data_IF_811256351174
#
_entry.id   IF_811256351174
#
_cell.length_a   1.000
_cell.length_b   1.000
_cell.length_c   1.000
_cell.angle_alpha   90.00
_cell.angle_beta   90.00
_cell.angle_gamma   90.00
#
_symmetry.space_group_name_H-M   'P 1'
#
loop_
_entity.id
_entity.type
_entity.pdbx_description
1 polymer ?
#
# COMPACT_ATOMS: atom_id res chain seq x y z
N UNK A 1 23.14 -14.63 -7.63
CA UNK A 1 23.98 -14.82 -8.35
C UNK A 1 24.73 -16.22 -8.62
N UNK A 2 24.41 -17.47 -7.83
CA UNK A 2 24.43 -18.86 -8.63
C UNK A 2 23.33 -19.05 -9.52
N UNK A 3 21.88 -18.44 -9.67
CA UNK A 3 21.32 -18.95 -10.61
C UNK A 3 21.44 -18.37 -12.09
N UNK A 4 22.10 -17.20 -12.16
CA UNK A 4 22.88 -16.64 -12.75
C UNK A 4 24.48 -17.37 -13.76
N UNK A 5 24.87 -18.01 -12.48
CA UNK A 5 25.88 -18.69 -13.08
C UNK A 5 25.01 -20.23 -13.66
N UNK A 6 24.28 -20.17 -12.88
CA UNK A 6 23.44 -21.39 -13.37
C UNK A 6 22.78 -21.65 -14.92
N UNK A 7 22.22 -20.47 -15.24
CA UNK A 7 21.76 -20.08 -16.44
C UNK A 7 22.68 -19.41 -17.28
N UNK A 8 23.94 -19.15 -17.33
CA UNK A 8 24.95 -18.77 -18.53
C UNK A 8 25.89 -20.22 -18.22
N UNK A 9 26.33 -21.43 -17.11
CA UNK A 9 26.86 -22.54 -18.00
C UNK A 9 26.14 -23.61 -18.51
N UNK A 10 25.00 -23.50 -18.09
CA UNK A 10 23.95 -24.84 -18.33
C UNK A 10 23.24 -24.66 -19.56
N UNK A 11 22.42 -23.26 -19.93
CA UNK A 11 21.86 -22.92 -20.41
C UNK A 11 22.30 -21.65 -22.24
N UNK A 12 23.41 -21.66 -21.50
CA UNK A 12 23.87 -20.00 -21.89
C UNK A 12 23.25 -19.08 -22.52
N UNK A 13 22.32 -18.50 -21.44
CA UNK A 13 21.44 -17.45 -21.23
C UNK A 13 22.58 -16.49 -20.15
N UNK A 14 22.59 -15.48 -21.14
CA UNK A 14 23.60 -14.84 -20.75
C UNK A 14 22.69 -13.22 -19.93
N UNK A 15 22.53 -12.59 -18.92
CA UNK A 15 21.49 -11.41 -18.56
C UNK A 15 22.09 -10.11 -18.91
N UNK A 16 21.10 -9.79 -19.94
CA UNK A 16 21.50 -8.49 -20.51
C UNK A 16 22.01 -8.53 -22.12
N UNK A 17 22.61 -9.64 -22.71
CA UNK A 17 23.44 -10.05 -23.67
C UNK A 17 22.33 -10.48 -24.49
N UNK A 18 22.08 -11.28 -24.09
CA UNK A 18 20.43 -12.15 -25.04
C UNK A 18 19.20 -11.19 -24.50
N UNK A 19 19.41 -10.41 -24.30
CA UNK A 19 17.83 -9.56 -23.74
C UNK A 19 17.34 -11.04 -22.70
N UNK A 20 17.65 -11.06 -21.64
CA UNK A 20 17.31 -12.04 -21.03
C UNK A 20 17.31 -11.01 -19.43
N UNK A 21 16.10 -10.91 -19.05
CA UNK A 21 15.85 -10.39 -17.96
C UNK A 21 15.69 -11.15 -16.76
N UNK A 22 16.15 -10.93 -15.17
CA UNK A 22 15.75 -11.82 -14.43
C UNK A 22 15.45 -10.78 -13.17
N UNK A 23 13.93 -11.10 -13.15
CA UNK A 23 13.30 -9.96 -12.87
C UNK A 23 13.02 -10.53 -11.16
N UNK A 24 13.32 -10.07 -9.75
CA UNK A 24 13.32 -10.38 -8.49
C UNK A 24 11.87 -10.15 -8.05
N UNK A 25 10.80 -11.77 -7.78
CA UNK A 25 9.83 -11.19 -6.80
C UNK A 25 9.95 -10.38 -5.49
N UNK A 26 9.40 -8.95 -5.78
CA UNK A 26 9.52 -8.29 -4.17
C UNK A 26 8.04 -8.42 -3.39
N UNK A 27 8.47 -9.62 -2.21
CA UNK A 27 7.09 -10.45 -1.84
C UNK A 27 7.36 -10.46 -0.37
N UNK A 28 8.99 -10.06 0.03
CA UNK A 28 9.20 -10.33 1.58
C UNK A 28 9.82 -9.14 1.96
N UNK A 29 9.72 -8.39 3.38
CA UNK A 29 9.93 -7.64 4.46
C UNK A 29 11.13 -7.79 3.84
N UNK A 30 12.65 -8.57 3.53
CA UNK A 30 13.54 -8.22 3.39
C UNK A 30 14.11 -7.75 2.18
N UNK A 31 12.87 -7.83 0.89
CA UNK A 31 12.89 -7.76 -0.35
C UNK A 31 13.37 -6.02 -0.52
N UNK A 32 12.46 -5.22 0.80
CA UNK A 32 11.91 -3.50 0.51
C UNK A 32 13.10 -3.16 1.66
N UNK A 33 13.51 -3.78 2.68
CA UNK A 33 14.69 -3.18 3.73
C UNK A 33 16.01 -3.35 3.09
N UNK A 34 16.40 -4.06 2.03
CA UNK A 34 17.74 -4.77 1.48
C UNK A 34 17.57 -4.18 -0.11
N UNK A 35 16.55 -3.46 -0.49
CA UNK A 35 16.05 -3.41 -1.88
C UNK A 35 17.20 -2.47 -2.52
N UNK A 36 17.71 -1.67 -2.49
CA UNK A 36 19.04 -1.05 -2.42
C UNK A 36 19.65 -2.31 -3.07
N UNK A 37 20.09 -3.46 -2.33
CA UNK A 37 21.22 -4.00 -2.59
C UNK A 37 20.94 -5.23 -3.62
N UNK A 38 19.27 -5.90 -3.77
CA UNK A 38 19.31 -6.53 -4.55
C UNK A 38 18.76 -6.15 -5.84
N UNK A 39 18.38 -4.73 -5.80
CA UNK A 39 18.33 -4.41 -7.58
C UNK A 39 20.12 -3.52 -8.02
N UNK A 40 20.70 -3.87 -7.03
CA UNK A 40 22.05 -4.18 -8.08
C UNK A 40 22.02 -5.57 -8.69
N UNK A 41 21.67 -6.31 -8.11
CA UNK A 41 21.92 -7.66 -8.51
C UNK A 41 20.98 -7.99 -9.71
N UNK A 42 19.47 -7.77 -9.60
CA UNK A 42 18.69 -7.83 -10.61
C UNK A 42 18.57 -6.98 -11.65
N UNK A 43 17.34 -7.20 -13.09
CA UNK A 43 17.05 -6.59 -13.87
C UNK A 43 16.09 -5.84 -13.70
N UNK A 44 15.46 -5.97 -12.58
CA UNK A 44 14.07 -5.24 -11.61
C UNK A 44 13.40 -6.01 -10.61
N UNK A 45 12.09 -5.59 -10.69
CA UNK A 45 11.34 -6.15 -9.41
C UNK A 45 9.81 -5.93 -9.87
N UNK A 46 8.95 -7.24 -9.73
CA UNK A 46 8.16 -7.30 -9.60
C UNK A 46 7.29 -8.05 -8.21
N UNK A 47 6.62 -6.83 -7.53
CA UNK A 47 5.94 -7.14 -6.03
C UNK A 47 4.81 -7.97 -6.22
N UNK A 48 4.99 -8.68 -5.72
CA UNK A 48 3.94 -9.51 -5.13
C UNK A 48 3.19 -9.29 -3.88
N UNK A 49 2.20 -8.09 -4.20
CA UNK A 49 1.56 -7.78 -3.20
C UNK A 49 0.75 -8.44 -1.94
N UNK A 50 0.25 -9.82 -2.34
CA UNK A 50 -0.66 -10.48 -1.64
C UNK A 50 0.43 -11.45 -0.57
N UNK A 51 1.75 -11.27 -1.22
CA UNK A 51 2.62 -12.13 -0.05
C UNK A 51 3.57 -10.94 0.64
N UNK A 52 3.86 -9.74 0.48
CA UNK A 52 4.10 -8.86 0.98
C UNK A 52 3.51 -8.63 2.26
N UNK A 53 1.77 -8.70 1.64
CA UNK A 53 0.71 -8.01 2.79
C UNK A 53 1.29 -9.39 4.21
N UNK A 54 1.33 -10.58 3.37
CA UNK A 54 1.08 -11.33 4.26
C UNK A 54 2.29 -11.75 5.32
N UNK A 55 3.06 -11.09 4.91
CA UNK A 55 4.75 -11.57 5.74
C UNK A 55 4.67 -10.25 6.34
N UNK A 56 4.56 -9.06 5.77
CA UNK A 56 4.26 -7.67 6.79
C UNK A 56 3.99 -7.57 8.06
N UNK A 57 2.48 -7.92 7.58
CA UNK A 57 1.33 -8.44 8.72
C UNK A 57 1.76 -9.35 9.75
N UNK A 58 2.54 -10.51 9.44
CA UNK A 58 2.70 -11.49 10.07
C UNK A 58 1.42 -12.03 9.59
N UNK A 59 0.69 -12.11 9.26
CA UNK A 59 -1.02 -12.81 8.79
C UNK A 59 -1.10 -13.74 7.54
N UNK A 60 -1.52 -15.14 7.63
CA UNK A 60 -2.33 -15.36 7.54
C UNK A 60 -3.73 -14.80 6.14
N UNK A 61 -3.73 -14.53 4.69
CA UNK A 61 -4.67 -14.45 3.85
C UNK A 61 -5.63 -15.20 4.12
N UNK A 62 -5.57 -16.81 4.05
CA UNK A 62 -6.78 -17.72 4.07
C UNK A 62 -6.94 -17.94 5.49
N UNK A 63 -6.74 -17.50 6.34
CA UNK A 63 -7.27 -17.72 7.92
C UNK A 63 -8.39 -16.79 7.95
N UNK A 64 -9.60 -17.28 8.16
CA UNK A 64 -10.55 -16.49 7.99
C UNK A 64 -11.04 -15.71 9.65
N UNK A 65 -9.97 -16.21 10.85
CA UNK A 65 -9.71 -15.47 11.92
C UNK A 65 -8.87 -14.28 11.75
N UNK A 66 -7.96 -14.27 10.73
CA UNK A 66 -6.74 -13.10 10.54
C UNK A 66 -7.60 -12.55 9.56
N UNK A 67 -8.50 -12.79 8.89
CA UNK A 67 -8.42 -11.59 7.32
C UNK A 67 -8.73 -10.36 8.05
N UNK A 68 -9.31 -10.21 8.71
CA UNK A 68 -9.63 -8.56 9.36
C UNK A 68 -8.51 -8.18 9.92
N UNK A 69 -6.96 -8.30 10.08
CA UNK A 69 -6.06 -8.09 9.76
C UNK A 69 -5.33 -7.61 8.60
N UNK A 70 -5.29 -8.66 7.55
CA UNK A 70 -5.14 -8.61 6.34
C UNK A 70 -5.37 -7.49 5.72
N UNK A 71 -4.40 -6.16 5.05
CA UNK A 71 -4.77 -4.92 4.82
C UNK A 71 -3.66 -4.41 3.45
N UNK A 72 -3.90 -4.83 2.24
CA UNK A 72 -3.03 -3.97 1.46
C UNK A 72 -2.66 -2.78 1.32
N UNK A 73 -3.71 -2.01 2.13
CA UNK A 73 -3.59 -0.44 2.44
C UNK A 73 -2.43 0.19 3.77
N UNK A 74 -1.84 -0.87 4.32
CA UNK A 74 -1.02 -0.60 5.39
C UNK A 74 -0.65 0.44 5.40
N UNK A 75 -0.16 1.03 6.61
CA UNK A 75 1.18 1.81 6.30
C UNK A 75 2.30 0.85 5.85
N UNK A 76 3.02 0.14 6.80
CA UNK A 76 3.67 -0.83 6.31
C UNK A 76 3.79 -1.43 5.09
N UNK A 77 2.91 -1.91 4.72
CA UNK A 77 2.39 -2.68 3.49
C UNK A 77 2.91 -1.23 2.55
N UNK A 78 2.29 -0.42 2.21
CA UNK A 78 2.37 0.60 1.24
C UNK A 78 4.31 0.97 1.53
N UNK A 79 4.31 0.95 2.51
CA UNK A 79 6.44 1.67 2.49
C UNK A 79 6.77 0.34 1.73
N UNK A 80 6.76 -0.23 2.36
CA UNK A 80 7.44 -1.46 1.39
C UNK A 80 6.87 -1.90 0.25
N UNK A 81 6.19 -1.43 -0.37
CA UNK A 81 5.69 -1.40 -1.99
C UNK A 81 6.76 0.62 -2.70
N UNK A 82 6.28 1.23 -1.75
CA UNK A 82 7.31 2.60 -2.33
C UNK A 82 8.69 2.34 -2.29
N UNK A 83 9.12 2.00 -1.19
CA UNK A 83 10.86 1.38 -1.16
C UNK A 83 11.27 0.48 -2.55
N UNK A 84 9.99 -0.15 -3.02
CA UNK A 84 10.68 -1.51 -3.99
C UNK A 84 10.76 -0.06 -5.44
N UNK A 85 9.28 0.65 -5.31
CA UNK A 85 9.05 1.20 -6.27
C UNK A 85 10.46 2.69 -6.86
N UNK A 86 10.60 3.05 -5.61
CA UNK A 86 11.40 4.39 -5.80
C UNK A 86 13.49 3.70 -5.26
N UNK A 87 13.39 2.33 -5.33
CA UNK A 87 14.88 1.87 -5.27
C UNK A 87 14.38 1.54 -6.85
N UNK A 88 13.70 1.21 -7.66
CA UNK A 88 14.10 0.66 -9.25
C UNK A 88 13.98 1.71 -9.41
N UNK A 89 13.38 2.77 -9.37
CA UNK A 89 13.52 4.52 -9.73
C UNK A 89 15.10 5.11 -9.15
N UNK A 90 15.62 4.71 -8.72
CA UNK A 90 17.37 5.05 -7.95
C UNK A 90 17.90 4.53 -9.49
N UNK A 91 17.92 3.50 -9.58
CA UNK A 91 18.34 2.62 -10.25
C UNK A 91 18.12 2.62 -11.69
N UNK A 92 17.62 2.74 -12.25
CA UNK A 92 16.74 2.71 -14.12
C UNK A 92 16.12 1.74 -14.09
N UNK A 93 15.58 0.92 -12.99
CA UNK A 93 15.09 -0.45 -13.51
C UNK A 93 14.20 -0.89 -13.30
N UNK A 94 13.26 -1.31 -13.95
CA UNK A 94 11.75 -1.53 -14.09
C UNK A 94 10.98 -2.24 -12.98
N UNK A 95 9.70 -2.02 -12.15
CA UNK A 95 9.17 -1.98 -11.62
C UNK A 95 7.62 -2.88 -12.14
N UNK A 96 7.40 -3.96 -11.79
CA UNK A 96 6.08 -4.05 -11.85
C UNK A 96 5.46 -4.50 -10.77
N UNK A 97 4.19 -4.64 -10.86
CA UNK A 97 2.89 -4.85 -10.04
C UNK A 97 2.06 -6.39 -10.66
N UNK A 98 2.26 -7.61 -9.31
CA UNK A 98 1.78 -8.41 -9.84
C UNK A 98 0.77 -8.96 -9.06
N UNK A 99 0.37 -8.22 -7.94
CA UNK A 99 -0.12 -8.56 -6.44
C UNK A 99 -1.73 -8.46 -6.95
N UNK A 100 -2.95 -8.92 -6.21
CA UNK A 100 -4.16 -8.65 -6.33
C UNK A 100 -4.96 -6.79 -6.04
N UNK A 101 -3.89 -6.42 -5.12
CA UNK A 101 -3.93 -5.46 -4.50
C UNK A 101 -4.62 -4.20 -5.98
N UNK A 102 -4.12 -4.14 -6.68
CA UNK A 102 -4.34 -2.95 -8.10
C UNK A 102 -5.81 -3.31 -8.22
N UNK A 103 -6.22 -4.44 -8.61
CA UNK A 103 -7.30 -5.29 -8.56
C UNK A 103 -8.80 -4.62 -7.78
N UNK A 104 -8.24 -4.52 -6.38
CA UNK A 104 -8.69 -5.23 -5.45
C UNK A 104 -9.42 -3.33 -4.77
N UNK A 105 -8.41 -2.49 -4.83
CA UNK A 105 -8.05 -1.01 -4.11
C UNK A 105 -7.58 -0.04 -4.80
N UNK A 106 -8.57 1.01 -5.04
CA UNK A 106 -8.92 2.03 -5.17
C UNK A 106 -7.42 2.94 -5.38
N UNK A 107 -7.70 3.05 -3.79
CA UNK A 107 -6.15 3.78 -3.26
C UNK A 107 -4.85 3.37 -3.85
N UNK A 108 -4.64 1.50 -3.29
CA UNK A 108 -3.64 0.89 -3.85
C UNK A 108 -3.45 1.17 -5.47
N UNK A 109 -4.00 0.89 -6.51
CA UNK A 109 -4.45 1.60 -7.82
C UNK A 109 -3.67 3.08 -8.15
N UNK A 110 -4.23 4.16 -7.31
CA UNK A 110 -3.85 5.43 -7.47
C UNK A 110 -2.73 5.59 -7.04
N UNK A 111 -1.63 5.10 -5.83
CA UNK A 111 -0.95 4.93 -5.22
C UNK A 111 0.18 4.74 -6.32
N UNK A 112 0.36 3.57 -6.77
CA UNK A 112 1.36 2.65 -7.48
C UNK A 112 1.44 3.15 -8.97
N UNK A 113 0.20 3.90 -9.65
CA UNK A 113 0.57 4.76 -10.79
C UNK A 113 1.15 6.30 -10.60
N UNK A 114 0.34 7.05 -9.44
CA UNK A 114 0.89 8.64 -9.13
C UNK A 114 2.65 8.00 -8.84
N UNK A 115 2.73 6.71 -8.18
CA UNK A 115 4.87 6.74 -8.03
C UNK A 115 5.51 6.10 -9.11
N UNK A 116 4.79 5.74 -10.41
CA UNK A 116 5.54 5.72 -11.28
C UNK A 116 5.92 4.19 -12.09
N UNK A 117 4.84 3.16 -11.30
CA UNK A 117 5.32 1.76 -11.77
C UNK A 117 5.65 2.13 -12.94
N UNK A 118 6.19 0.75 -13.82
CA UNK A 118 6.13 0.44 -14.87
C UNK A 118 5.44 -0.44 -15.37
N UNK A 119 4.58 -1.01 -14.76
CA UNK A 119 3.84 -2.06 -15.34
C UNK A 119 3.41 -2.37 -14.37
N UNK A 120 1.53 -2.99 -14.32
CA UNK A 120 0.48 -4.02 -13.57
C UNK A 120 0.55 -4.92 -13.94
N UNK A 121 -0.03 -6.27 -13.62
CA UNK A 121 -0.57 -7.29 -14.37
C UNK A 121 -2.01 -7.22 -13.40
N UNK A 122 -3.22 -7.48 -14.22
CA UNK A 122 -4.75 -7.84 -13.72
C UNK A 122 -5.11 -8.70 -14.28
N UNK A 123 -6.52 -9.04 -13.75
CA UNK A 123 -7.19 -10.12 -14.34
C UNK A 123 -7.84 -9.55 -15.28
N UNK A 124 -8.85 -9.85 -16.39
CA UNK A 124 -8.90 -9.86 -17.51
C UNK A 124 -10.47 -8.59 -17.22
N UNK A 125 -11.14 -9.06 -16.53
CA UNK A 125 -12.42 -7.95 -15.89
C UNK A 125 -12.23 -7.12 -15.52
N UNK A 126 -10.45 -6.85 -15.15
CA UNK A 126 -10.64 -5.31 -14.36
C UNK A 126 -9.64 -4.63 -14.84
N UNK A 127 -9.17 -5.20 -16.39
CA UNK A 127 -8.03 -4.43 -17.14
C UNK A 127 -8.72 -3.04 -17.32
N UNK A 128 -9.87 -2.63 -18.07
CA UNK A 128 -10.44 -1.45 -18.34
C UNK A 128 -10.65 -0.39 -17.44
N UNK A 129 -10.98 -0.97 -16.43
CA UNK A 129 -10.93 -0.13 -15.31
C UNK A 129 -9.90 0.31 -14.74
N UNK A 130 -9.17 -0.60 -14.54
CA UNK A 130 -7.69 -0.17 -13.76
C UNK A 130 -6.98 0.37 -15.01
N UNK A 131 -7.18 0.30 -16.18
CA UNK A 131 -6.61 1.22 -17.42
C UNK A 131 -7.23 2.81 -16.83
N UNK A 132 -7.96 2.97 -17.11
CA UNK A 132 -8.35 4.19 -17.03
C UNK A 132 -8.36 5.23 -15.48
N UNK A 133 -8.39 4.08 -14.12
CA UNK A 133 -7.60 5.00 -13.38
C UNK A 133 -6.34 4.94 -13.42
N UNK A 134 -5.38 4.17 -14.09
CA UNK A 134 -4.16 4.54 -14.08
C UNK A 134 -4.15 6.19 -14.84
N UNK A 135 -4.72 6.10 -16.15
CA UNK A 135 -4.42 7.10 -16.74
C UNK A 135 -5.19 8.41 -16.26
N UNK A 136 -6.13 8.15 -15.24
CA UNK A 136 -6.74 9.49 -14.45
C UNK A 136 -5.57 9.68 -13.32
N UNK A 137 -4.88 8.80 -12.72
CA UNK A 137 -4.26 9.02 -11.49
C UNK A 137 -2.53 9.80 -11.68
N UNK A 138 -2.69 8.93 -13.28
CA UNK A 138 -0.90 9.93 -14.06
C UNK A 138 -1.66 11.45 -14.15
N UNK A 139 -2.54 11.79 -14.76
CA UNK A 139 -3.08 12.96 -14.87
C UNK A 139 -3.61 14.11 -13.87
N UNK A 140 -3.61 13.30 -12.65
CA UNK A 140 -2.63 13.88 -11.64
C UNK A 140 -1.91 15.17 -11.22
N UNK A 141 -0.74 14.38 -12.10
CA UNK A 141 0.18 14.90 -12.08
C UNK A 141 1.04 15.08 -10.50
N UNK A 142 0.57 14.28 -9.55
CA UNK A 142 0.97 14.50 -8.33
C UNK A 142 3.05 14.56 -8.25
N UNK A 143 3.58 14.78 -7.82
CA UNK A 143 5.07 14.70 -7.20
C UNK A 143 5.11 13.71 -5.87
N UNK A 144 6.38 13.06 -6.01
CA UNK A 144 6.49 11.98 -5.12
C UNK A 144 6.07 12.94 -3.48
N UNK A 145 6.55 14.60 -3.85
CA UNK A 145 6.17 15.05 -2.46
C UNK A 145 4.66 15.60 -2.19
N UNK A 146 4.28 15.78 -3.20
CA UNK A 146 2.62 15.51 -2.83
C UNK A 146 1.81 14.07 -2.72
N UNK A 147 2.50 12.69 -2.41
CA UNK A 147 1.82 11.47 -2.88
C UNK A 147 1.33 11.42 -1.51
N UNK A 148 1.86 11.71 -0.11
CA UNK A 148 1.69 11.61 0.68
C UNK A 148 0.45 12.56 1.52
N UNK A 149 0.22 13.42 0.95
CA UNK A 149 -1.06 14.58 1.43
C UNK A 149 -1.85 13.36 0.71
N UNK A 150 -2.27 13.18 -0.96
CA UNK A 150 -2.61 12.41 -1.49
C UNK A 150 -3.05 11.55 -0.96
N UNK A 151 -2.74 10.61 -0.49
CA UNK A 151 -2.71 8.91 0.67
C UNK A 151 -3.70 9.50 1.61
N UNK A 152 -3.67 10.74 2.41
CA UNK A 152 -4.23 10.98 3.44
C UNK A 152 -5.49 11.34 3.20
N UNK A 153 -6.20 12.20 1.64
CA UNK A 153 -7.20 12.80 1.35
C UNK A 153 -8.25 11.28 1.21
N UNK A 154 -6.97 10.65 0.09
CA UNK A 154 -8.45 9.32 -0.03
C UNK A 154 -8.41 8.47 1.02
N UNK A 155 -7.55 8.29 2.09
CA UNK A 155 -8.50 7.38 3.29
C UNK A 155 -9.14 8.71 4.18
N UNK A 156 -9.02 9.66 3.98
CA UNK A 156 -10.17 10.66 4.40
C UNK A 156 -11.63 10.65 3.83
N UNK A 157 -11.36 10.51 2.72
CA UNK A 157 -12.71 10.59 1.82
C UNK A 157 -13.32 9.21 2.12
N UNK A 158 -12.64 7.87 1.96
CA UNK A 158 -12.99 6.48 2.44
C UNK A 158 -13.93 6.69 3.66
N UNK A 159 -13.23 7.17 4.74
CA UNK A 159 -13.72 7.18 6.09
C UNK A 159 -15.10 8.12 6.48
N UNK A 160 -14.84 8.92 5.05
CA UNK A 160 -16.43 10.10 5.40
C UNK A 160 -17.31 9.12 4.64
N UNK A 161 -17.16 8.03 3.50
CA UNK A 161 -18.63 7.46 3.31
C UNK A 161 -18.63 6.24 4.30
N UNK A 162 -18.05 5.89 4.62
CA UNK A 162 -18.14 5.03 5.90
C UNK A 162 -19.07 5.70 6.92
N UNK A 163 -18.86 7.09 7.13
CA UNK A 163 -19.49 7.02 8.62
C UNK A 163 -20.86 7.79 8.07
N UNK A 164 -21.25 8.36 6.54
CA UNK A 164 -22.43 8.78 6.30
C UNK A 164 -23.25 7.39 6.14
N UNK A 165 -22.46 6.30 5.20
CA UNK A 165 -23.36 4.90 4.95
C UNK A 165 -23.73 4.39 7.02
N UNK A 166 -23.20 4.44 8.31
CA UNK A 166 -23.52 4.12 9.21
C UNK A 166 -24.49 5.19 9.80
N UNK A 167 -25.13 6.67 9.12
CA UNK A 167 -26.03 7.73 9.83
C UNK A 167 -25.02 8.58 10.62
N UNK A 168 -23.47 8.17 10.21
CA UNK A 168 -22.85 9.77 11.25
C UNK A 168 -22.36 10.55 10.73
N UNK A 169 -23.17 11.38 9.96
CA UNK A 169 -22.63 12.26 8.83
C UNK A 169 -22.65 13.19 10.02
N UNK A 170 -22.41 14.06 11.26
CA UNK A 170 -22.31 14.81 11.93
C UNK A 170 -20.63 14.77 11.83
N UNK A 171 -20.24 13.58 12.20
CA UNK A 171 -18.89 12.80 12.74
C UNK A 171 -17.79 12.54 11.48
N UNK A 172 -18.69 12.63 10.39
CA UNK A 172 -17.88 12.56 8.82
C UNK A 172 -17.28 14.14 8.74
N UNK A 173 -17.79 15.23 9.17
CA UNK A 173 -16.97 16.63 9.49
C UNK A 173 -15.91 16.34 9.89
N UNK A 174 -15.80 15.51 10.70
CA UNK A 174 -14.28 15.64 11.52
C UNK A 174 -13.15 14.90 10.79
N UNK A 175 -13.49 13.76 9.82
CA UNK A 175 -12.70 13.55 8.93
C UNK A 175 -11.09 14.01 8.16
N UNK A 176 -11.21 15.50 8.33
CA UNK A 176 -10.45 15.96 7.55
C UNK A 176 -9.48 16.14 8.88
N UNK A 177 -10.00 16.04 10.26
CA UNK A 177 -9.06 16.75 11.35
C UNK A 177 -8.68 15.37 12.08
N UNK A 178 -7.09 15.29 12.06
CA UNK A 178 -7.02 13.54 12.61
C UNK A 178 -7.18 13.70 14.29
N UNK A 179 -6.85 14.79 14.89
CA UNK A 179 -6.79 14.79 16.48
C UNK A 179 -8.33 14.62 16.51
N UNK A 180 -9.32 15.15 16.32
CA UNK A 180 -10.79 15.16 16.34
C UNK A 180 -11.33 13.80 15.83
N UNK A 181 -10.89 13.44 14.85
CA UNK A 181 -12.03 11.81 14.44
C UNK A 181 -11.13 10.91 15.31
N UNK A 182 -9.94 10.98 15.59
CA UNK A 182 -8.95 9.96 16.58
C UNK A 182 -9.67 10.15 17.93
N UNK A 183 -10.06 11.26 18.29
CA UNK A 183 -10.59 11.49 19.78
C UNK A 183 -11.88 10.86 19.71
N UNK A 184 -12.52 10.90 18.68
CA UNK A 184 -14.03 10.63 18.67
C UNK A 184 -14.02 9.32 18.83
N UNK A 185 -13.46 8.05 17.98
CA UNK A 185 -13.10 7.22 17.88
C UNK A 185 -12.57 6.50 19.31
N UNK A 186 -12.14 6.90 19.83
CA UNK A 186 -11.59 7.17 20.94
C UNK A 186 -12.73 6.78 22.36
N UNK A 187 -13.37 8.04 22.34
CA UNK A 187 -14.71 7.84 23.28
C UNK A 187 -15.62 6.99 22.47
N UNK A 188 -15.95 6.71 21.60
CA UNK A 188 -16.68 6.05 20.89
C UNK A 188 -16.60 4.27 21.61
N UNK A 189 -15.16 4.06 21.42
CA UNK A 189 -14.94 2.45 21.84
C UNK A 189 -15.07 2.38 23.65
N UNK A 190 -14.69 3.63 23.97
CA UNK A 190 -14.69 3.75 25.51
C UNK A 190 -16.20 3.43 25.94
N UNK A 191 -17.44 4.24 25.67
CA UNK A 191 -18.34 4.03 25.82
C UNK A 191 -19.19 2.98 25.61
N UNK A 192 -18.64 2.00 24.39
CA UNK A 192 -18.75 0.44 23.85
C UNK A 192 -18.19 -0.38 24.98
N UNK A 193 -17.51 -0.32 25.52
CA UNK A 193 -16.55 -1.34 26.67
C UNK A 193 -17.45 -0.70 27.99
N UNK A 194 -17.52 0.24 28.12
CA UNK A 194 -18.58 0.21 29.25
C UNK A 194 -19.73 -0.05 29.28
N UNK A 195 -20.79 -0.13 28.14
CA UNK A 195 -21.87 -1.16 28.32
C UNK A 195 -22.00 -2.45 28.03
N UNK A 196 -20.80 -2.99 27.40
CA UNK A 196 -20.45 -4.55 27.70
C UNK A 196 -19.90 -4.50 29.03
N UNK A 197 -19.01 -3.53 30.07
CA UNK A 197 -18.86 -4.15 30.86
C UNK A 197 -19.89 -4.21 32.09
N UNK A 198 -20.85 -2.91 31.84
CA UNK A 198 -22.01 -2.93 32.54
C UNK A 198 -23.64 -4.06 32.21
N UNK A 199 -22.98 -4.81 31.27
CA UNK A 199 -24.17 -5.70 30.82
C UNK A 199 -23.49 -7.22 31.33
N UNK A 200 -22.52 -7.62 31.29
CA UNK A 200 -21.89 -8.98 31.96
C UNK A 200 -22.60 -9.71 32.69
N UNK A 201 -22.76 -10.83 32.25
CA UNK A 201 -23.68 -11.70 33.27
C UNK A 201 -25.40 -11.35 32.80
N UNK A 202 -25.27 -10.45 32.28
CA UNK A 202 -26.80 -9.92 31.59
C UNK A 202 -27.15 -10.42 30.08
N UNK A 203 -28.87 -10.57 30.13
CA UNK A 203 -29.13 -10.72 29.25
C UNK A 203 -28.74 -9.83 27.54
N UNK A 204 -28.05 -8.62 27.99
CA UNK A 204 -27.70 -7.92 26.99
C UNK A 204 -26.29 -7.95 26.44
N UNK A 205 -25.44 -8.96 27.33
CA UNK A 205 -23.98 -9.23 27.06
C UNK A 205 -23.63 -9.08 25.42
N UNK A 206 -24.50 -10.43 25.20
CA UNK A 206 -23.80 -10.17 23.59
C UNK A 206 -24.14 -9.23 22.41
N UNK A 207 -25.47 -8.49 22.56
CA UNK A 207 -25.36 -7.25 21.48
C UNK A 207 -24.62 -6.24 22.15
N UNK A 208 -24.38 -5.69 22.97
CA UNK A 208 -23.24 -5.26 23.93
C UNK A 208 -21.66 -5.63 23.19
N UNK A 209 -21.28 -7.14 23.15
CA UNK A 209 -19.98 -7.29 22.53
C UNK A 209 -20.03 -7.75 21.19
N UNK A 210 -21.26 -7.62 20.61
CA UNK A 210 -21.36 -7.94 19.31
C UNK A 210 -21.03 -6.11 18.28
N UNK A 211 -21.86 -5.48 18.94
CA UNK A 211 -22.12 -3.88 18.96
C UNK A 211 -20.59 -3.10 19.02
N UNK A 212 -19.83 -3.98 19.85
CA UNK A 212 -18.08 -3.19 20.09
C UNK A 212 -17.30 -3.86 19.03
N UNK A 213 -18.14 -5.41 18.64
CA UNK A 213 -16.73 -6.01 17.97
C UNK A 213 -17.07 -5.34 16.39
N UNK A 214 -18.38 -5.02 15.67
CA UNK A 214 -18.93 -4.48 14.78
C UNK A 214 -18.09 -3.13 14.62
N UNK A 215 -18.19 -2.14 15.28
CA UNK A 215 -17.66 -0.59 15.59
C UNK A 215 -16.41 -0.87 14.75
N UNK A 216 -15.76 -1.47 15.97
CA UNK A 216 -14.32 -1.85 15.95
C UNK A 216 -13.96 -2.20 14.53
N UNK A 217 -14.48 -3.41 13.94
CA UNK A 217 -14.28 -3.78 12.39
C UNK A 217 -14.53 -2.70 11.23
N UNK A 218 -15.40 -1.99 11.89
CA UNK A 218 -15.74 -0.79 10.81
C UNK A 218 -14.54 0.00 10.85
N UNK A 219 -14.96 0.99 11.77
CA UNK A 219 -13.84 1.94 12.01
C UNK A 219 -12.69 1.70 12.47
N UNK A 220 -11.87 0.87 12.76
CA UNK A 220 -10.75 1.19 13.64
C UNK A 220 -9.97 1.69 12.68
N UNK A 221 -9.44 0.59 10.91
CA UNK A 221 -8.65 0.99 10.13
C UNK A 221 -9.26 2.05 9.43
N UNK A 222 -9.88 2.83 9.31
CA UNK A 222 -10.38 3.43 8.26
C UNK A 222 -9.91 5.00 9.29
N UNK A 223 -10.26 4.82 10.11
CA UNK A 223 -9.88 5.93 11.28
C UNK A 223 -8.38 5.80 11.44
N UNK A 224 -7.46 4.95 12.19
CA UNK A 224 -5.89 5.19 11.43
C UNK A 224 -5.40 6.12 10.53
N UNK A 225 -5.84 5.07 9.20
CA UNK A 225 -5.52 5.36 8.31
C UNK A 225 -5.76 6.87 7.60
N UNK A 226 -7.01 7.52 7.66
CA UNK A 226 -6.76 8.83 7.85
C UNK A 226 -6.08 10.19 8.56
N UNK A 227 -5.91 9.46 10.05
CA UNK A 227 -5.34 10.50 10.81
C UNK A 227 -3.06 9.58 10.92
N UNK A 228 -3.61 9.28 9.79
CA UNK A 228 -1.94 8.49 9.79
C UNK A 228 -1.22 9.78 8.87
N UNK A 229 0.42 9.72 9.52
CA UNK A 229 1.21 10.83 9.01
C UNK A 229 1.70 9.85 7.75
N UNK A 230 1.26 10.18 6.53
CA UNK A 230 1.47 9.54 4.68
C UNK A 230 2.69 10.33 4.44
N UNK A 231 3.05 11.12 4.67
CA UNK A 231 4.07 12.51 4.52
C UNK A 231 5.46 11.28 4.90
N UNK A 232 5.46 11.13 6.04
CA UNK A 232 6.31 10.27 6.87
C UNK A 232 6.99 8.80 6.06
N UNK A 233 5.56 8.17 5.89
CA UNK A 233 6.03 6.96 5.11
C UNK A 233 6.38 6.96 3.89
N UNK A 234 5.97 7.92 3.11
CA UNK A 234 6.61 8.64 1.65
C UNK A 234 8.17 9.05 1.71
N UNK A 235 8.32 9.83 2.84
CA UNK A 235 9.74 10.38 2.82
C UNK A 235 10.61 9.20 3.32
N UNK A 236 10.38 8.40 4.43
CA UNK A 236 10.95 7.27 4.57
C UNK A 236 11.09 6.73 3.56
N UNK A 237 10.60 5.93 3.25
CA UNK A 237 10.45 5.12 1.71
C UNK A 237 11.27 5.36 0.68
N UNK A 238 11.30 7.10 0.53
CA UNK A 238 12.51 8.14 -0.81
C UNK A 238 13.44 7.53 -0.03
N UNK A 239 13.62 7.92 1.47
CA UNK A 239 15.24 8.15 2.07
C UNK A 239 15.92 6.35 2.09
N UNK A 240 15.30 5.48 2.40
CA UNK A 240 15.49 3.82 2.43
C UNK A 240 15.83 3.78 0.62
N UNK A 241 15.12 4.49 -0.12
CA UNK A 241 15.45 3.43 -1.64
C UNK A 241 16.97 4.46 -1.87
N UNK A 242 17.06 5.67 -1.03
CA UNK A 242 18.40 6.07 -1.72
C UNK A 242 18.08 7.34 -2.03
N UNK A 243 17.12 7.94 -2.11
CA UNK A 243 17.17 9.43 -2.08
C UNK A 243 17.13 10.74 -1.41
N UNK A 244 18.06 11.49 -1.78
CA UNK A 244 18.18 12.30 -0.59
C UNK A 244 17.24 13.39 -0.92
N UNK A 245 16.61 13.86 -1.97
CA UNK A 245 15.16 14.78 -1.53
C UNK A 245 14.46 14.40 -3.08
N UNK A 246 13.07 15.12 -2.43
CA UNK A 246 11.61 14.90 -3.77
C UNK A 246 12.47 14.78 -4.88
N UNK A 247 12.87 16.30 -5.29
CA UNK A 247 13.59 16.79 -6.26
C UNK A 247 14.23 15.39 -7.20
N UNK A 248 15.26 14.86 -6.44
CA UNK A 248 16.37 14.22 -6.77
C UNK A 248 15.45 12.65 -7.57
N UNK A 249 14.42 12.27 -6.78
CA UNK A 249 13.49 11.22 -7.11
C UNK A 249 12.57 11.83 -8.65
N UNK A 250 12.18 12.95 -8.25
CA UNK A 250 11.06 13.63 -9.54
C UNK A 250 12.14 13.18 -11.08
N UNK A 251 13.70 13.56 -10.49
CA UNK A 251 14.14 13.74 -11.96
C UNK A 251 14.85 12.08 -12.57
N UNK A 252 14.97 11.47 -11.40
CA UNK A 252 15.01 10.06 -11.78
C UNK A 252 13.68 9.20 -12.24
N UNK A 253 12.49 9.88 -12.18
CA UNK A 253 10.83 9.54 -12.69
C UNK A 253 10.94 9.77 -13.96
N UNK A 254 11.06 10.76 -14.21
CA UNK A 254 11.43 11.97 -15.40
C UNK A 254 12.19 11.12 -16.18
N UNK A 255 13.31 10.61 -15.86
CA UNK A 255 14.42 10.04 -16.95
C UNK A 255 14.00 8.57 -17.01
N UNK A 256 13.27 7.98 -16.13
CA UNK A 256 12.94 6.39 -16.59
C UNK A 256 11.22 6.39 -17.62
N UNK A 257 10.91 7.82 -17.47
CA UNK A 257 9.40 8.00 -18.29
C UNK A 257 9.96 7.84 -19.64
N UNK A 258 11.05 8.53 -19.60
CA UNK A 258 11.73 9.28 -21.27
C UNK A 258 12.72 7.89 -21.77
N UNK A 259 12.69 6.46 -20.91
CA UNK A 259 13.25 5.21 -22.00
C UNK A 259 12.24 4.54 -21.75
N UNK A 260 10.67 4.55 -21.65
CA UNK A 260 9.97 3.56 -21.90
C UNK A 260 8.86 4.30 -23.20
N UNK A 261 8.93 5.41 -23.37
CA UNK A 261 8.26 6.39 -24.17
C UNK A 261 9.27 5.81 -25.56
#
# INVERSE_FOLDING_TARGET
>A
RAMRGYLDTVHNLRSGEDGLKIILMSELPSNAILARQFIQEFDGFSIGSNDMTQMVLATDRDNSSLSHIYDEEDPAVVWAILVTIFSGQKFGKKVGFCGQGVANSEVLRGLVAISGITSASVVPDTYYRTKQDFAAAEALNISASGLGKWLGEQHQAKLVRLLEAAGKADVAKLASDPAKIRAWYDAETARLHGELRDSLGGSRENTARKALKTFRATFHKPVIYAAWNWNETVEDALHQAGFATFEEQAAALAEQRKKLA
#
